data_IF_731022560274
#
_entry.id   IF_731022560274
#
_cell.length_a   1.000
_cell.length_b   1.000
_cell.length_c   1.000
_cell.angle_alpha   90.00
_cell.angle_beta   90.00
_cell.angle_gamma   90.00
#
_symmetry.space_group_name_H-M   'P 1'
#
loop_
_entity.id
_entity.type
_entity.pdbx_description
1 polymer ?
#
# COMPACT_ATOMS: atom_id res chain seq x y z
N UNK A 1 14.63 3.00 -9.86
CA UNK A 1 14.43 1.71 -9.34
C UNK A 1 13.31 1.03 -9.05
N UNK A 2 11.77 1.71 -9.51
CA UNK A 2 10.57 1.33 -8.18
C UNK A 2 9.95 -0.11 -8.17
N UNK A 3 10.20 -0.71 -7.40
CA UNK A 3 10.12 -2.12 -7.21
C UNK A 3 8.56 -2.37 -7.31
N UNK A 4 8.04 -3.04 -8.31
CA UNK A 4 7.07 -3.65 -8.69
C UNK A 4 5.78 -2.70 -8.16
N UNK A 5 5.04 -2.88 -9.59
CA UNK A 5 3.79 -1.81 -9.69
C UNK A 5 2.83 -1.83 -8.61
N UNK A 6 2.51 -3.38 -8.47
CA UNK A 6 1.19 -3.92 -8.18
C UNK A 6 1.09 -4.54 -6.46
N UNK A 7 0.97 -4.53 -5.53
CA UNK A 7 0.71 -4.55 -4.24
C UNK A 7 -0.71 -5.57 -4.34
N UNK A 8 -0.52 -6.49 -3.05
CA UNK A 8 -1.95 -6.85 -2.77
C UNK A 8 -2.38 -6.20 -1.60
N UNK A 9 -3.80 -6.22 -1.44
CA UNK A 9 -4.66 -5.56 0.00
C UNK A 9 -3.66 -5.91 1.04
N UNK A 10 -3.48 -7.51 1.25
CA UNK A 10 -2.54 -7.48 2.64
C UNK A 10 -1.02 -7.34 2.53
N UNK A 11 -0.41 -6.95 1.71
CA UNK A 11 0.69 -6.00 1.47
C UNK A 11 0.35 -4.47 1.96
N UNK A 12 -0.54 -3.97 1.55
CA UNK A 12 -0.56 -2.18 1.90
C UNK A 12 -0.96 -2.41 3.48
N UNK A 13 -1.93 -3.44 3.61
CA UNK A 13 -2.84 -3.37 5.51
C UNK A 13 -0.95 -3.25 6.28
N UNK A 14 -0.26 -4.67 5.95
CA UNK A 14 0.95 -4.30 7.09
C UNK A 14 1.53 -3.56 6.61
N UNK A 15 1.62 -2.63 5.29
CA UNK A 15 3.03 -1.76 5.27
C UNK A 15 2.25 -0.40 6.34
N UNK A 16 1.09 -0.09 6.37
CA UNK A 16 0.11 1.03 6.87
C UNK A 16 -0.43 0.40 8.10
N UNK A 17 0.09 -0.52 8.47
CA UNK A 17 -0.24 -0.96 9.94
C UNK A 17 -2.03 -1.34 10.30
N UNK A 18 -3.11 -1.26 9.11
CA UNK A 18 -4.12 -1.77 9.65
C UNK A 18 -4.32 -3.38 9.49
N UNK A 19 -5.83 -3.31 9.83
CA UNK A 19 -6.17 -4.69 9.35
C UNK A 19 -6.45 -4.91 7.84
N UNK A 20 -6.37 -6.06 7.31
CA UNK A 20 -6.72 -6.61 6.04
C UNK A 20 -8.28 -6.23 5.45
N UNK A 21 -9.16 -6.17 6.82
CA UNK A 21 -10.48 -6.15 6.29
C UNK A 21 -10.79 -4.93 6.32
N UNK A 22 -10.31 -4.10 7.31
CA UNK A 22 -10.50 -2.70 6.77
C UNK A 22 -9.87 -1.90 5.43
N UNK A 23 -8.35 -2.56 4.83
CA UNK A 23 -8.09 -2.26 3.40
C UNK A 23 -9.28 -2.47 2.53
N UNK A 24 -9.68 -4.21 2.47
CA UNK A 24 -11.12 -4.85 1.88
C UNK A 24 -12.10 -3.27 1.67
N UNK A 25 -12.73 -3.05 2.78
CA UNK A 25 -13.34 -2.07 2.74
C UNK A 25 -13.16 -1.04 2.41
N UNK A 26 -11.51 -0.68 2.36
CA UNK A 26 -11.56 0.76 1.70
C UNK A 26 -11.20 0.48 0.18
N UNK A 27 -10.80 -0.82 -0.24
CA UNK A 27 -10.79 -1.20 -1.86
C UNK A 27 -12.32 -1.14 -2.52
N UNK A 28 -13.14 -1.84 -1.37
CA UNK A 28 -14.63 -1.42 -1.61
C UNK A 28 -15.51 -0.62 -1.77
N UNK A 29 -15.26 0.71 -0.98
CA UNK A 29 -15.60 1.82 -1.07
C UNK A 29 -15.21 2.67 -2.48
N UNK A 30 -14.06 1.92 -2.83
CA UNK A 30 -13.13 2.93 -3.89
C UNK A 30 -12.28 3.80 -3.43
N UNK A 31 -11.86 4.21 -1.94
CA UNK A 31 -11.36 5.16 -1.22
C UNK A 31 -9.76 4.59 -1.95
N UNK A 32 -9.32 3.29 -2.37
CA UNK A 32 -8.11 2.96 -2.45
C UNK A 32 -8.50 3.01 -3.92
N UNK A 33 -7.73 3.02 -4.83
CA UNK A 33 -7.61 2.46 -6.05
C UNK A 33 -6.86 1.34 -6.41
N UNK A 34 -8.12 0.00 -7.03
CA UNK A 34 -7.40 -1.29 -7.35
C UNK A 34 -7.94 -1.26 -8.65
N UNK A 35 -6.57 -2.16 -9.41
CA UNK A 35 -6.17 -2.21 -10.70
C UNK A 35 -6.65 -4.12 -10.71
N UNK A 36 -7.48 -4.69 -11.42
CA UNK A 36 -8.20 -6.15 -11.48
C UNK A 36 -6.87 -6.68 -12.94
N UNK A 37 -6.18 -7.79 -12.33
CA UNK A 37 -5.24 -8.45 -13.61
C UNK A 37 -6.57 -9.30 -14.49
N UNK A 38 -5.52 -9.56 -15.30
CA UNK A 38 -6.38 -10.49 -16.58
C UNK A 38 -7.07 -11.99 -15.78
N UNK A 39 -6.50 -12.42 -14.45
CA UNK A 39 -7.25 -13.05 -14.02
C UNK A 39 -7.85 -13.14 -12.63
N UNK A 40 -8.82 -11.49 -12.46
CA UNK A 40 -9.34 -11.42 -11.64
C UNK A 40 -9.00 -11.22 -10.38
N UNK A 41 -7.79 -11.27 -9.96
CA UNK A 41 -7.29 -10.51 -8.66
C UNK A 41 -7.26 -9.38 -9.33
N UNK A 42 -7.49 -8.82 -7.65
CA UNK A 42 -7.57 -7.50 -7.19
C UNK A 42 -5.60 -7.03 -6.97
N UNK A 43 -5.49 -5.80 -7.53
CA UNK A 43 -3.88 -5.80 -6.99
C UNK A 43 -4.10 -3.62 -7.20
N UNK A 44 -3.18 -3.49 -6.22
CA UNK A 44 -3.31 -2.40 -5.80
C UNK A 44 -2.01 -1.54 -6.53
N UNK A 45 -1.93 -0.50 -7.06
CA UNK A 45 -1.19 0.40 -8.02
C UNK A 45 -0.49 0.88 -6.56
N UNK A 46 1.05 0.90 -6.69
CA UNK A 46 2.54 1.26 -5.33
C UNK A 46 1.82 3.05 -5.50
N UNK A 47 1.71 3.63 -6.74
CA UNK A 47 1.40 5.07 -6.66
C UNK A 47 -0.39 5.41 -6.19
N UNK A 48 -1.40 4.57 -6.12
CA UNK A 48 -2.42 4.23 -5.49
C UNK A 48 -2.07 4.70 -4.06
N UNK A 49 -1.32 3.72 -3.54
CA UNK A 49 -0.84 3.16 -2.17
C UNK A 49 -0.28 5.13 -1.45
N UNK A 50 0.74 5.54 -2.38
CA UNK A 50 1.26 6.45 -1.51
C UNK A 50 0.36 8.08 -2.04
N UNK A 51 -0.51 7.75 -2.79
CA UNK A 51 -1.23 9.03 -3.01
C UNK A 51 -2.39 9.38 -2.09
N UNK A 52 -3.26 7.79 -1.10
CA UNK A 52 -3.89 7.67 -0.42
C UNK A 52 -2.83 7.90 1.39
N UNK A 53 -1.66 7.46 1.30
CA UNK A 53 -1.27 7.86 2.13
C UNK A 53 -0.32 9.45 2.91
N UNK A 54 -0.63 10.11 1.50
CA UNK A 54 -0.49 11.53 1.59
C UNK A 54 -1.70 12.15 2.01
N UNK A 55 -2.77 11.67 1.91
CA UNK A 55 -4.28 12.44 1.42
C UNK A 55 -4.94 12.15 3.46
N UNK A 56 -4.94 11.09 3.50
CA UNK A 56 -5.17 10.39 4.68
C UNK A 56 -3.77 10.36 6.23
N UNK A 57 -3.23 10.76 5.99
CA UNK A 57 -2.31 11.05 6.80
C UNK A 57 -2.22 9.48 7.27
N UNK A 58 -2.23 8.32 6.98
CA UNK A 58 -1.83 7.21 7.82
C UNK A 58 -0.64 7.38 8.07
N UNK A 59 0.46 6.56 8.94
CA UNK A 59 1.48 6.95 9.01
C UNK A 59 1.69 5.14 8.52
N UNK A 60 3.47 5.07 7.59
CA UNK A 60 3.93 3.79 7.12
C UNK A 60 4.91 3.34 8.04
N UNK A 61 4.68 2.20 8.47
CA UNK A 61 4.60 1.32 9.77
C UNK A 61 5.41 0.10 9.53
N UNK A 62 5.68 -0.22 8.18
CA UNK A 62 6.44 -1.28 7.64
C UNK A 62 6.62 -0.85 6.08
N UNK A 63 7.79 0.18 5.54
CA UNK A 63 7.98 0.54 4.40
C UNK A 63 8.71 -0.80 3.58
N UNK A 64 9.71 -1.58 4.63
CA UNK A 64 10.19 -2.66 3.36
C UNK A 64 9.26 -3.90 3.11
N UNK A 65 7.83 -3.89 3.23
CA UNK A 65 6.33 -4.67 2.83
C UNK A 65 6.34 -4.23 1.60
N UNK A 66 6.73 -3.15 0.93
CA UNK A 66 6.81 -2.48 0.02
C UNK A 66 7.85 -2.31 -1.05
N UNK A 67 8.56 -2.97 -0.49
CA UNK A 67 10.33 -3.07 -0.92
C UNK A 67 10.67 -2.13 -0.92
N UNK A 68 10.12 -0.71 0.06
CA UNK A 68 10.95 0.73 0.36
C UNK A 68 12.09 0.35 1.47
N UNK A 69 13.22 0.81 1.15
CA UNK A 69 13.71 0.75 2.56
C UNK A 69 13.18 1.69 3.71
N UNK A 70 13.33 1.14 4.89
CA UNK A 70 13.24 1.81 5.93
C UNK A 70 13.94 3.33 5.88
N UNK A 71 13.79 4.18 5.67
CA UNK A 71 14.65 5.58 6.10
C UNK A 71 15.01 5.87 7.41
N UNK A 72 16.03 5.04 7.65
CA UNK A 72 16.16 5.21 8.70
C UNK A 72 17.61 6.26 8.62
N UNK A 73 16.94 7.26 9.03
CA UNK A 73 18.40 8.18 8.64
C UNK A 73 19.83 7.96 9.69
N UNK A 74 20.44 7.45 8.79
CA UNK A 74 22.23 7.65 10.17
C UNK A 74 22.29 8.72 10.18
N UNK A 75 21.90 8.99 11.86
CA UNK A 75 22.65 9.95 12.76
C UNK A 75 24.03 10.22 12.71
N UNK A 76 24.36 11.25 11.83
CA UNK A 76 25.57 11.71 12.03
C UNK A 76 25.30 12.79 12.96
#
# INVERSE_FOLDING_TARGET
MAARELLTPKQVAVAIGVSESSLKRWCDRGILPTVRTAGGHRRIPTSGVLKFLQQSGHPLVQPEVLGLPRLDRPTN
#
